data_IF_527940591597
#
_entry.id   IF_527940591597
#
_cell.length_a   1.000
_cell.length_b   1.000
_cell.length_c   1.000
_cell.angle_alpha   90.00
_cell.angle_beta   90.00
_cell.angle_gamma   90.00
#
_symmetry.space_group_name_H-M   'P 1'
#
loop_
_entity.id
_entity.type
_entity.pdbx_description
1 polymer ?
#
# COMPACT_ATOMS: atom_id res chain seq x y z
N UNK A 1 12.60 -0.12 32.09
CA UNK A 1 11.03 -0.68 32.27
C UNK A 1 10.52 -0.23 31.55
N UNK A 2 10.37 -0.78 30.06
CA UNK A 2 9.92 -0.64 28.81
C UNK A 2 8.31 -1.39 28.66
N UNK A 3 7.52 -0.69 28.83
CA UNK A 3 6.05 -1.71 28.40
C UNK A 3 6.01 -1.26 26.98
N UNK A 4 6.48 -2.00 26.60
CA UNK A 4 5.82 -2.16 24.53
C UNK A 4 5.14 -3.27 24.68
N UNK A 5 3.38 -2.86 24.97
CA UNK A 5 2.36 -3.20 24.75
C UNK A 5 2.07 -2.46 23.26
N UNK A 6 3.03 -2.49 22.27
CA UNK A 6 2.54 -2.47 21.00
C UNK A 6 2.17 -3.77 20.50
N UNK A 7 0.83 -4.39 20.71
CA UNK A 7 0.18 -5.09 20.14
C UNK A 7 0.18 -4.85 18.31
N UNK A 8 1.27 -5.77 17.90
CA UNK A 8 0.93 -5.43 16.44
C UNK A 8 -0.43 -5.70 15.76
N UNK A 9 -1.45 -5.08 15.99
CA UNK A 9 -2.45 -5.42 14.71
C UNK A 9 -2.42 -5.69 13.56
N UNK A 10 -1.86 -7.13 13.36
CA UNK A 10 -1.57 -7.70 11.96
C UNK A 10 -3.00 -8.11 11.54
N UNK A 11 -4.37 -7.29 11.61
CA UNK A 11 -5.38 -8.06 11.49
C UNK A 11 -6.36 -6.81 10.76
N UNK A 12 -5.53 -5.66 10.36
CA UNK A 12 -6.56 -4.73 9.24
C UNK A 12 -7.08 -5.65 8.44
N UNK A 13 -8.43 -5.75 8.32
CA UNK A 13 -8.95 -6.04 7.27
C UNK A 13 -8.75 -5.42 5.92
N UNK A 14 -8.18 -6.18 5.02
CA UNK A 14 -8.13 -5.08 4.00
C UNK A 14 -8.76 -5.92 2.92
N UNK A 15 -9.71 -4.88 2.26
CA UNK A 15 -10.26 -5.20 0.86
C UNK A 15 -9.56 -5.66 -0.32
N UNK A 16 -9.88 -6.62 -0.63
CA UNK A 16 -9.23 -7.02 -1.87
C UNK A 16 -9.36 -6.00 -3.14
N UNK A 17 -8.30 -6.09 -3.62
CA UNK A 17 -8.70 -5.01 -5.40
C UNK A 17 -9.00 -5.79 -5.90
N UNK A 18 -10.19 -5.98 -7.03
CA UNK A 18 -10.94 -6.99 -8.17
C UNK A 18 -9.98 -7.03 -8.66
N UNK A 19 -8.78 -6.90 -9.33
CA UNK A 19 -8.07 -7.15 -10.38
C UNK A 19 -6.94 -7.47 -10.00
N UNK A 20 -6.15 -8.74 -10.28
CA UNK A 20 -4.56 -8.96 -10.07
C UNK A 20 -3.86 -7.94 -11.24
N UNK A 21 -2.60 -7.64 -10.72
CA UNK A 21 -1.58 -6.90 -11.17
C UNK A 21 -0.46 -6.64 -11.60
N UNK A 22 0.29 -7.03 -12.70
CA UNK A 22 1.15 -7.14 -12.96
C UNK A 22 2.31 -6.09 -12.92
N UNK A 23 3.26 -5.92 -11.89
CA UNK A 23 4.32 -4.96 -11.47
C UNK A 23 5.31 -4.68 -13.19
N UNK A 24 5.69 -3.63 -13.51
CA UNK A 24 5.96 -3.57 -14.66
C UNK A 24 7.40 -3.75 -15.03
N UNK A 25 8.41 -3.53 -13.57
CA UNK A 25 9.46 -3.99 -13.57
C UNK A 25 9.84 -5.43 -12.93
N UNK A 26 9.48 -6.13 -11.81
CA UNK A 26 9.86 -7.80 -11.47
C UNK A 26 9.12 -8.23 -12.39
N UNK A 27 7.72 -7.94 -13.00
CA UNK A 27 6.88 -8.99 -14.09
C UNK A 27 5.95 -9.61 -13.06
N UNK A 28 6.32 -9.73 -11.88
CA UNK A 28 5.33 -10.18 -10.90
C UNK A 28 4.07 -10.12 -10.43
N UNK A 29 3.27 -10.91 -10.51
CA UNK A 29 1.50 -10.33 -10.15
C UNK A 29 1.83 -9.93 -8.57
N UNK A 30 0.77 -9.39 -8.24
CA UNK A 30 0.74 -8.90 -7.07
C UNK A 30 -0.82 -8.75 -6.70
N UNK A 31 -0.84 -8.71 -5.30
CA UNK A 31 -2.42 -8.69 -4.78
C UNK A 31 -2.10 -7.52 -3.85
N UNK A 32 -3.04 -6.54 -3.85
CA UNK A 32 -3.45 -5.40 -4.00
C UNK A 32 -4.81 -5.25 -2.57
N UNK A 33 -4.31 -4.95 -1.40
CA UNK A 33 -5.71 -4.97 -0.24
C UNK A 33 -5.44 -3.75 0.30
N UNK A 34 -6.41 -2.66 0.25
CA UNK A 34 -7.05 -1.81 0.82
C UNK A 34 -7.50 -1.37 2.16
N UNK A 35 -7.46 -0.59 3.51
CA UNK A 35 -7.37 -1.32 4.75
C UNK A 35 -8.98 -0.14 4.49
N UNK A 36 -9.82 -0.83 5.11
CA UNK A 36 -11.64 -0.67 5.04
C UNK A 36 -11.95 0.72 5.69
N UNK A 37 -11.08 0.78 6.79
CA UNK A 37 -10.81 2.62 7.39
C UNK A 37 -10.78 3.92 6.24
N UNK A 38 -9.83 3.65 5.32
CA UNK A 38 -9.12 4.09 4.50
C UNK A 38 -10.24 4.81 3.21
N UNK A 39 -10.94 3.09 3.27
CA UNK A 39 -11.87 3.14 2.12
C UNK A 39 -12.88 3.72 2.73
N UNK A 40 -13.31 3.77 3.33
CA UNK A 40 -14.62 4.68 4.64
C UNK A 40 -14.27 6.49 4.39
N UNK A 41 -13.52 6.57 4.74
CA UNK A 41 -13.28 8.14 4.41
C UNK A 41 -12.89 8.40 2.74
N UNK A 42 -12.14 7.59 1.90
CA UNK A 42 -12.21 8.05 0.47
C UNK A 42 -13.54 8.11 -0.11
N UNK A 43 -14.00 7.40 0.02
CA UNK A 43 -15.73 7.24 -0.25
C UNK A 43 -16.52 8.69 0.41
N UNK A 44 -16.52 8.97 1.65
CA UNK A 44 -17.06 9.78 2.16
C UNK A 44 -16.28 11.32 1.28
N UNK A 45 -15.00 11.53 1.22
CA UNK A 45 -14.51 12.48 0.69
C UNK A 45 -14.83 12.81 -1.20
N UNK A 46 -14.82 11.51 -1.47
CA UNK A 46 -15.22 10.96 -3.40
C UNK A 46 -14.04 11.23 -3.94
N UNK A 47 -12.95 11.00 -3.40
CA UNK A 47 -11.16 10.99 -3.58
C UNK A 47 -10.64 10.28 -4.51
N UNK A 48 -11.90 9.33 -5.45
CA UNK A 48 -11.30 8.06 -6.15
C UNK A 48 -11.19 9.14 -7.40
N UNK A 49 -10.46 8.57 -8.16
CA UNK A 49 -9.16 7.22 -8.01
C UNK A 49 -7.95 7.62 -7.33
N UNK A 50 -7.80 6.90 -6.45
CA UNK A 50 -7.06 7.73 -5.25
C UNK A 50 -5.77 6.54 -5.70
N UNK A 51 -4.61 7.88 -5.72
CA UNK A 51 -3.38 6.49 -5.59
C UNK A 51 -2.48 5.87 -4.76
N UNK A 52 -2.63 4.51 -4.79
CA UNK A 52 -2.55 3.62 -3.69
C UNK A 52 -1.11 2.94 -4.29
N UNK A 53 -0.18 3.49 -2.93
CA UNK A 53 1.47 3.19 -3.70
C UNK A 53 1.47 1.40 -2.73
N UNK A 54 2.27 0.47 -3.54
CA UNK A 54 2.82 -0.90 -3.09
C UNK A 54 3.77 -0.88 -3.27
N UNK A 55 4.80 -0.79 -2.34
CA UNK A 55 6.40 -1.24 -2.30
C UNK A 55 6.59 -2.95 -2.09
N UNK A 56 7.59 -3.14 -3.31
CA UNK A 56 7.86 -4.65 -3.49
C UNK A 56 9.34 -4.94 -4.05
N UNK A 57 9.44 -6.42 -3.96
CA UNK A 57 10.45 -6.24 -5.64
C UNK A 57 12.06 -6.60 -4.57
N UNK A 58 12.96 -6.87 -5.28
CA UNK A 58 14.32 -7.00 -5.07
C UNK A 58 15.06 -6.89 -6.85
N UNK A 59 15.38 -5.63 -6.88
CA UNK A 59 15.68 -4.15 -5.69
C UNK A 59 13.99 -3.93 -5.39
N UNK A 60 14.16 -3.11 -4.31
CA UNK A 60 13.11 -2.27 -4.20
C UNK A 60 12.50 -1.31 -4.88
N UNK A 61 11.31 -1.28 -5.37
CA UNK A 61 10.84 -0.14 -5.94
C UNK A 61 9.34 0.29 -5.33
N UNK A 62 8.42 1.19 -5.63
CA UNK A 62 7.46 1.51 -5.66
C UNK A 62 6.44 1.32 -6.88
N UNK A 63 5.36 0.32 -6.18
CA UNK A 63 4.21 0.73 -7.90
C UNK A 63 2.78 1.49 -7.52
N UNK A 64 2.40 2.62 -7.98
CA UNK A 64 1.49 3.40 -8.15
C UNK A 64 0.38 2.72 -8.45
N UNK A 65 -0.87 2.38 -7.62
CA UNK A 65 -2.04 1.90 -8.63
C UNK A 65 -3.11 3.12 -8.60
N UNK A 66 -3.40 3.85 -9.34
CA UNK A 66 -4.51 4.06 -8.86
C UNK A 66 -5.93 3.56 -8.91
N UNK A 67 -7.11 3.01 -7.97
CA UNK A 67 -7.82 2.10 -7.37
C UNK A 67 -9.16 3.19 -7.42
N UNK A 68 -10.39 2.45 -7.96
CA UNK A 68 -11.05 3.79 -8.13
C UNK A 68 -12.14 3.23 -7.23
N UNK A 69 -13.60 3.50 -7.07
CA UNK A 69 -14.47 3.37 -5.91
C UNK A 69 -15.29 1.70 -5.98
N UNK A 70 -14.79 1.11 -7.22
CA UNK A 70 -14.98 -0.37 -7.66
C UNK A 70 -14.02 -1.25 -7.08
N UNK A 71 -12.98 -0.27 -6.61
CA UNK A 71 -11.80 -1.62 -5.90
C UNK A 71 -11.38 -2.25 -7.33
N UNK A 72 -11.00 -1.43 -8.93
CA UNK A 72 -10.49 -1.84 -9.59
C UNK A 72 -9.07 -0.66 -10.29
N UNK A 73 -8.05 -1.03 -10.60
CA UNK A 73 -7.00 -0.27 -10.70
C UNK A 73 -7.55 0.06 -12.35
N UNK A 74 -7.13 1.43 -12.58
CA UNK A 74 -7.46 2.51 -13.67
C UNK A 74 -5.86 2.37 -14.29
N UNK A 75 -4.73 2.42 -13.57
CA UNK A 75 -3.31 2.97 -14.16
C UNK A 75 -2.38 2.54 -13.23
N UNK A 76 -0.92 2.31 -13.68
CA UNK A 76 -0.17 2.11 -12.85
C UNK A 76 1.20 2.79 -13.15
N UNK A 77 1.82 3.13 -12.42
CA UNK A 77 3.09 3.93 -12.79
C UNK A 77 4.12 2.91 -11.66
N UNK A 78 5.28 3.35 -12.12
CA UNK A 78 6.23 2.82 -11.10
C UNK A 78 7.33 3.83 -11.12
N UNK A 79 7.64 3.57 -9.84
CA UNK A 79 8.46 4.51 -9.16
C UNK A 79 9.87 3.96 -8.76
N UNK A 80 10.89 4.18 -9.27
CA UNK A 80 11.90 3.50 -9.28
C UNK A 80 12.89 4.26 -8.61
N UNK A 81 12.84 5.52 -7.83
CA UNK A 81 13.52 5.65 -6.80
C UNK A 81 12.92 5.93 -5.45
N UNK A 82 12.47 5.65 -4.53
CA UNK A 82 11.45 6.04 -3.18
C UNK A 82 13.07 6.68 -2.04
N UNK A 83 12.77 8.19 -2.01
CA UNK A 83 13.34 9.00 -0.77
C UNK A 83 12.78 8.53 0.28
N UNK A 84 13.23 7.73 1.70
CA UNK A 84 12.04 7.90 2.78
C UNK A 84 12.97 8.91 3.86
N UNK A 85 12.23 9.81 3.93
CA UNK A 85 13.02 11.07 5.45
C UNK A 85 13.55 10.21 6.28
N UNK A 86 14.43 10.00 6.67
CA UNK A 86 15.59 9.20 7.92
C UNK A 86 14.62 9.99 9.31
N UNK A 87 13.50 10.70 9.70
CA UNK A 87 13.18 10.74 10.77
C UNK A 87 12.66 9.52 11.81
N UNK A 88 12.44 8.99 12.89
CA UNK A 88 12.06 7.58 13.41
C UNK A 88 10.49 7.09 12.96
N UNK A 89 9.95 8.08 12.74
CA UNK A 89 8.30 7.81 11.72
C UNK A 89 8.08 7.41 10.85
N UNK A 90 8.86 8.03 9.41
CA UNK A 90 9.00 7.47 8.38
C UNK A 90 9.65 6.36 8.24
N UNK A 91 10.27 6.10 8.72
CA UNK A 91 10.79 4.51 9.27
C UNK A 91 10.18 3.68 9.47
N UNK A 92 9.91 3.59 10.20
CA UNK A 92 8.70 2.69 10.72
C UNK A 92 7.70 2.30 9.84
N UNK A 93 6.93 3.35 9.52
CA UNK A 93 5.84 3.42 8.55
C UNK A 93 5.91 2.59 7.21
N UNK A 94 7.77 2.99 6.79
CA UNK A 94 7.97 2.09 5.23
C UNK A 94 7.87 0.41 5.80
N UNK A 95 8.70 0.35 6.93
CA UNK A 95 8.41 -0.81 7.82
C UNK A 95 7.43 -2.10 7.30
N UNK A 96 6.42 -1.12 7.78
CA UNK A 96 5.04 -1.85 8.25
C UNK A 96 4.28 -1.50 6.46
N UNK A 97 4.64 -1.15 5.57
CA UNK A 97 3.91 -1.09 4.47
C UNK A 97 4.71 -2.42 3.25
N UNK A 98 6.23 -2.37 3.88
CA UNK A 98 6.98 -3.86 2.94
C UNK A 98 7.03 -4.79 3.62
N UNK A 99 6.22 -5.00 4.88
CA UNK A 99 6.20 -6.19 5.53
C UNK A 99 4.72 -7.06 5.07
N UNK A 100 3.91 -6.20 4.79
CA UNK A 100 2.75 -6.47 4.86
C UNK A 100 1.85 -6.34 2.73
N UNK A 101 1.82 -7.37 2.52
CA UNK A 101 1.30 -7.66 1.27
C UNK A 101 0.06 -7.61 1.20
N UNK A 102 -0.67 -8.03 2.37
CA UNK A 102 -2.26 -7.53 2.95
C UNK A 102 -2.42 -6.54 4.21
#
# INVERSE_FOLDING_TARGET
MINSKYKQNISIVKKAVKNAHRCPECNKMIDLGIEQELLEYLNKEEKFPYPHLHIHGDPLHGMLCYVDKDLRVRGISVVKSIEISRDSASFNEFFKKWASPY
#
